data_IF_256389554051
#
_entry.id   IF_256389554051
#
_cell.length_a   1.000
_cell.length_b   1.000
_cell.length_c   1.000
_cell.angle_alpha   90.00
_cell.angle_beta   90.00
_cell.angle_gamma   90.00
#
_symmetry.space_group_name_H-M   'P 1'
#
loop_
_entity.id
_entity.type
_entity.pdbx_description
1 polymer ?
#
# COMPACT_ATOMS: atom_id res chain seq x y z
N UNK A 1 0.54 1.90 19.85
CA UNK A 1 0.62 2.28 18.28
C UNK A 1 0.85 1.09 17.54
N UNK A 2 -0.40 1.25 16.93
CA UNK A 2 0.09 0.42 15.55
C UNK A 2 1.56 0.48 14.84
N UNK A 3 1.83 -0.84 14.86
CA UNK A 3 3.45 -1.12 14.66
C UNK A 3 3.45 -1.21 12.92
N UNK A 4 2.05 -1.82 12.45
CA UNK A 4 2.06 -1.82 10.82
C UNK A 4 0.54 -1.67 9.89
N UNK A 5 0.95 -0.98 8.53
CA UNK A 5 0.09 -0.55 8.16
C UNK A 5 -1.35 -1.79 7.54
N UNK A 6 -2.27 -1.38 8.04
CA UNK A 6 -2.92 -2.56 6.72
C UNK A 6 -3.40 -1.93 5.74
N UNK A 7 -4.39 -2.57 4.81
CA UNK A 7 -4.60 -2.23 3.90
C UNK A 7 -5.40 -1.01 3.73
N UNK A 8 -6.45 -0.71 4.17
CA UNK A 8 -7.18 0.58 4.29
C UNK A 8 -5.85 1.81 4.35
N UNK A 9 -5.11 1.54 5.76
CA UNK A 9 -4.19 2.50 6.18
C UNK A 9 -3.11 3.29 4.84
N UNK A 10 -3.49 2.10 4.08
CA UNK A 10 -2.44 1.96 2.93
C UNK A 10 -3.22 2.89 1.41
N UNK A 11 -4.94 3.06 1.50
CA UNK A 11 -5.50 3.30 0.81
C UNK A 11 -5.60 5.01 0.93
N UNK A 12 -5.89 5.22 2.61
CA UNK A 12 -5.90 6.41 3.14
C UNK A 12 -3.90 7.48 2.63
N UNK A 13 -3.52 6.81 2.84
CA UNK A 13 -2.19 7.46 2.65
C UNK A 13 -1.47 7.86 1.82
N UNK A 14 -1.68 6.82 0.55
CA UNK A 14 -1.40 6.76 -0.56
C UNK A 14 -1.79 8.57 -1.49
N UNK A 15 -3.20 8.78 -1.75
CA UNK A 15 -3.75 9.89 -2.17
C UNK A 15 -2.74 11.33 -1.55
N UNK A 16 -2.41 10.93 -0.65
CA UNK A 16 -1.44 12.28 -0.09
C UNK A 16 -0.27 12.20 -0.50
N UNK A 17 0.38 11.56 -0.25
CA UNK A 17 1.40 10.97 -0.67
C UNK A 17 1.95 11.66 -2.38
N UNK A 18 0.40 11.26 -3.05
CA UNK A 18 0.22 11.33 -4.13
C UNK A 18 0.70 13.01 -4.54
N UNK A 19 -0.47 13.81 -3.75
CA UNK A 19 -0.72 15.36 -3.74
C UNK A 19 0.67 15.78 -3.66
N UNK A 20 1.20 15.78 -2.68
CA UNK A 20 2.68 16.20 -1.96
C UNK A 20 3.81 16.05 -3.17
N UNK A 21 3.71 14.69 -3.63
CA UNK A 21 5.32 14.43 -3.60
C UNK A 21 5.44 13.87 -5.20
N UNK A 22 4.61 13.42 -6.07
CA UNK A 22 4.19 13.37 -7.67
C UNK A 22 4.34 14.79 -8.71
N UNK A 23 5.95 14.85 -9.42
CA UNK A 23 6.39 15.79 -9.70
C UNK A 23 7.57 16.49 -9.34
N UNK A 24 7.74 15.97 -7.89
CA UNK A 24 9.02 16.49 -7.42
C UNK A 24 10.08 15.06 -7.87
N UNK A 25 11.48 15.89 -7.45
CA UNK A 25 12.73 15.50 -8.11
C UNK A 25 13.32 14.48 -6.99
N UNK A 26 13.72 13.20 -6.99
CA UNK A 26 14.68 12.23 -6.03
C UNK A 26 16.20 13.89 -5.78
N UNK A 27 15.97 13.98 -4.50
CA UNK A 27 17.54 14.93 -4.37
C UNK A 27 18.12 13.93 -3.62
N UNK A 28 18.03 13.13 -2.78
CA UNK A 28 18.60 12.18 -2.17
C UNK A 28 18.34 11.01 -1.40
N UNK A 29 18.89 9.77 -1.44
CA UNK A 29 18.33 8.65 -0.92
C UNK A 29 19.30 8.47 0.51
N UNK A 30 18.39 7.92 1.98
CA UNK A 30 19.15 7.85 2.82
C UNK A 30 19.09 6.25 3.44
N UNK A 31 19.72 5.71 3.81
CA UNK A 31 19.31 4.63 4.83
C UNK A 31 19.54 5.13 6.53
N UNK A 32 18.39 4.70 7.23
CA UNK A 32 18.32 5.05 8.45
C UNK A 32 18.63 3.28 9.09
N UNK A 33 18.54 2.68 8.60
CA UNK A 33 18.57 0.56 9.51
C UNK A 33 18.66 0.40 8.09
N UNK A 34 18.38 -1.25 8.26
CA UNK A 34 18.87 -2.04 7.31
C UNK A 34 17.28 -2.50 6.62
N UNK A 35 16.38 -1.94 7.01
CA UNK A 35 15.29 -2.00 6.60
C UNK A 35 14.36 -0.81 6.26
N UNK A 36 15.00 0.47 6.62
CA UNK A 36 14.30 2.21 6.92
C UNK A 36 15.48 2.78 5.79
N UNK A 37 14.51 3.04 4.92
CA UNK A 37 15.33 4.21 4.23
C UNK A 37 14.19 5.18 4.10
N UNK A 38 15.12 6.47 3.65
CA UNK A 38 14.96 7.66 3.55
C UNK A 38 14.76 8.31 2.32
N UNK A 39 13.94 8.56 1.52
CA UNK A 39 13.87 9.42 0.05
C UNK A 39 13.22 10.89 0.41
N UNK A 40 14.45 11.79 0.16
CA UNK A 40 14.14 13.57 0.11
C UNK A 40 14.06 13.97 -1.26
N UNK A 41 13.27 14.59 -1.38
CA UNK A 41 12.69 15.05 -3.06
C UNK A 41 13.27 16.66 -2.76
N UNK A 42 13.09 17.21 -3.90
CA UNK A 42 13.54 18.67 -3.96
C UNK A 42 11.90 18.62 -5.00
N UNK A 43 11.10 20.01 -4.09
CA UNK A 43 10.45 21.40 -5.22
C UNK A 43 10.99 21.68 -6.12
N UNK A 44 10.08 21.87 -7.11
CA UNK A 44 10.97 22.80 -8.59
C UNK A 44 10.57 23.56 -8.10
N UNK A 45 11.96 24.95 -8.27
CA UNK A 45 12.02 26.22 -7.94
C UNK A 45 10.70 27.33 -8.13
N UNK A 46 9.83 27.17 -9.17
CA UNK A 46 8.78 28.03 -9.69
C UNK A 46 8.00 28.32 -8.86
N UNK A 47 7.77 27.55 -7.42
CA UNK A 47 6.64 28.45 -6.74
C UNK A 47 7.37 29.52 -5.72
N UNK A 48 7.52 30.80 -5.42
CA UNK A 48 7.99 31.15 -5.00
C UNK A 48 7.58 31.92 -3.81
N UNK A 49 6.11 31.06 -3.15
CA UNK A 49 5.29 31.74 -2.20
C UNK A 49 5.54 30.20 -0.98
N UNK A 50 6.26 29.15 -1.31
CA UNK A 50 6.20 28.21 -0.73
C UNK A 50 7.74 28.39 0.72
N UNK A 51 7.28 28.22 1.53
CA UNK A 51 8.09 28.58 2.71
C UNK A 51 9.18 27.35 2.69
N UNK A 52 10.67 28.01 3.30
CA UNK A 52 11.85 27.18 2.84
C UNK A 52 11.51 26.09 3.78
N UNK A 53 10.42 26.03 4.78
CA UNK A 53 10.32 24.36 5.29
C UNK A 53 9.50 23.49 4.98
N UNK A 54 8.36 23.84 4.18
CA UNK A 54 7.43 22.82 3.22
C UNK A 54 8.27 22.62 1.97
N UNK A 55 9.78 23.22 1.95
CA UNK A 55 10.71 22.33 0.10
C UNK A 55 10.85 20.94 0.94
N UNK A 56 11.42 20.95 1.98
CA UNK A 56 11.56 19.35 2.34
C UNK A 56 10.63 18.25 2.46
N UNK A 57 10.42 17.76 1.48
CA UNK A 57 9.61 16.85 1.84
C UNK A 57 10.37 15.30 1.59
N UNK A 58 10.43 14.44 2.92
CA UNK A 58 10.74 13.56 3.25
C UNK A 58 10.17 11.63 3.01
N UNK A 59 10.58 11.09 2.46
CA UNK A 59 9.45 9.75 2.15
C UNK A 59 9.69 8.67 2.96
N UNK A 60 9.60 8.46 3.87
CA UNK A 60 10.56 7.52 4.99
C UNK A 60 8.95 6.14 4.19
N UNK A 61 10.41 4.50 4.00
CA UNK A 61 9.98 3.61 3.53
C UNK A 61 10.40 2.72 4.69
N UNK A 62 9.72 1.39 5.27
CA UNK A 62 9.86 0.83 6.60
C UNK A 62 9.21 -0.18 5.76
N UNK A 63 10.67 -1.57 5.00
CA UNK A 63 10.16 -2.26 4.93
C UNK A 63 9.15 -3.72 5.54
N UNK A 64 8.41 -4.01 5.03
CA UNK A 64 7.10 -4.49 6.04
C UNK A 64 6.54 -4.33 6.73
N UNK A 65 6.21 -2.79 7.01
CA UNK A 65 5.65 -2.12 7.82
C UNK A 65 4.87 -0.72 7.71
N UNK A 66 5.30 0.16 7.06
CA UNK A 66 4.55 1.48 6.78
C UNK A 66 5.31 2.35 5.54
N UNK A 67 4.84 3.31 4.55
CA UNK A 67 5.39 3.95 4.00
C UNK A 67 4.64 5.73 3.91
N UNK A 68 5.17 6.47 4.91
CA UNK A 68 4.67 8.05 5.30
C UNK A 68 5.72 8.94 5.17
N UNK A 69 5.02 10.10 4.63
CA UNK A 69 6.04 11.68 4.81
C UNK A 69 6.37 11.99 6.66
N UNK A 70 7.41 12.93 6.48
CA UNK A 70 8.33 12.38 8.03
C UNK A 70 8.74 14.07 7.63
N UNK A 71 8.44 15.05 8.97
CA UNK A 71 9.42 16.19 9.07
C UNK A 71 10.43 16.02 9.96
N UNK A 72 10.82 14.54 10.86
CA UNK A 72 11.49 14.41 11.86
C UNK A 72 12.94 14.32 11.23
N UNK A 73 13.86 14.71 11.79
CA UNK A 73 15.39 14.83 11.44
C UNK A 73 15.81 13.24 11.55
N UNK A 74 15.20 12.58 10.90
CA UNK A 74 16.13 11.29 11.31
C UNK A 74 17.39 10.83 11.89
N UNK A 75 17.92 9.70 12.40
CA UNK A 75 19.33 9.43 12.52
C UNK A 75 19.73 9.00 11.08
N UNK A 76 20.76 9.67 10.05
CA UNK A 76 21.52 8.86 9.00
C UNK A 76 22.46 8.24 9.39
N UNK A 77 22.57 7.16 8.53
CA UNK A 77 23.72 6.30 8.26
C UNK A 77 25.01 7.04 7.94
N UNK A 78 26.29 7.17 8.43
CA UNK A 78 27.46 7.66 7.84
C UNK A 78 27.83 7.01 6.66
N UNK A 79 27.85 5.63 6.46
CA UNK A 79 28.33 5.15 5.16
C UNK A 79 26.81 4.82 4.81
N UNK A 80 26.32 5.24 2.83
CA UNK A 80 25.36 4.18 3.36
C UNK A 80 25.66 3.00 2.48
N UNK A 81 24.68 2.30 2.87
CA UNK A 81 24.52 0.57 1.98
C UNK A 81 24.77 0.53 0.79
N UNK A 82 25.21 -0.58 -0.03
CA UNK A 82 25.08 -0.48 -1.13
C UNK A 82 24.06 -0.81 -1.92
N UNK A 83 22.83 -0.79 -1.24
CA UNK A 83 21.37 -1.07 -1.93
C UNK A 83 21.27 0.57 -1.75
N UNK A 84 21.20 1.47 -0.85
CA UNK A 84 20.75 2.66 -1.00
C UNK A 84 21.72 3.08 -1.95
N UNK A 85 23.32 2.50 -2.50
CA UNK A 85 23.97 3.53 -3.43
C UNK A 85 23.13 3.23 -5.11
N UNK A 86 22.92 1.72 -5.09
CA UNK A 86 22.32 1.32 -6.30
C UNK A 86 20.63 2.00 -6.11
N UNK A 87 20.01 2.66 -5.65
CA UNK A 87 18.65 3.63 -5.40
C UNK A 87 19.25 5.06 -5.44
N UNK A 88 20.54 5.97 -5.39
CA UNK A 88 21.45 6.97 -5.64
C UNK A 88 21.07 7.17 -6.91
N UNK A 89 22.04 5.18 -7.55
CA UNK A 89 22.53 5.45 -9.50
C UNK A 89 21.49 5.50 -10.29
N UNK A 90 20.26 4.86 -9.78
CA UNK A 90 18.93 4.78 -10.77
C UNK A 90 18.36 5.50 -10.87
N UNK A 91 17.66 6.56 -9.04
CA UNK A 91 16.77 7.28 -9.16
C UNK A 91 16.90 8.77 -8.68
N UNK A 92 18.31 8.75 -8.37
CA UNK A 92 18.43 10.07 -7.86
C UNK A 92 18.48 11.27 -9.27
N UNK A 93 17.62 12.59 -8.70
CA UNK A 93 17.25 13.66 -9.52
C UNK A 93 16.22 12.90 -10.87
N UNK A 94 15.32 11.94 -10.53
CA UNK A 94 14.50 11.47 -11.43
C UNK A 94 13.47 11.98 -10.74
N UNK A 95 12.41 12.41 -11.45
CA UNK A 95 10.76 12.92 -11.20
C UNK A 95 10.37 11.67 -10.57
N UNK A 96 9.66 11.49 -9.66
CA UNK A 96 8.37 10.92 -9.39
C UNK A 96 7.10 10.90 -10.09
N UNK A 97 6.74 10.04 -10.85
CA UNK A 97 5.80 10.02 -11.40
C UNK A 97 4.73 9.85 -11.62
N UNK A 98 4.59 8.46 -10.60
CA UNK A 98 3.16 8.14 -9.97
C UNK A 98 3.40 7.02 -8.83
N UNK A 99 2.78 7.01 -7.51
CA UNK A 99 2.52 6.15 -7.02
C UNK A 99 1.20 5.10 -7.23
N UNK A 100 1.35 4.30 -6.59
CA UNK A 100 -0.02 3.34 -6.79
C UNK A 100 -0.01 1.66 -5.89
N UNK A 101 -1.13 1.39 -5.37
CA UNK A 101 -0.94 0.33 -5.15
C UNK A 101 -1.24 -0.53 -6.14
N UNK A 102 -0.66 -1.95 -5.67
CA UNK A 102 -0.18 -3.09 -6.42
C UNK A 102 -1.78 -3.84 -6.17
N UNK A 103 -2.31 -4.05 -6.90
CA UNK A 103 -3.89 -4.74 -6.72
C UNK A 103 -4.45 -4.58 -5.46
N UNK A 104 -4.70 -5.20 -4.80
CA UNK A 104 -5.73 -5.97 -3.44
C UNK A 104 -4.59 -5.51 -2.30
N UNK A 105 -3.19 -5.83 -2.46
CA UNK A 105 -2.82 -6.44 -1.50
C UNK A 105 -1.92 -5.14 -0.96
N UNK A 106 -0.96 -5.31 0.30
CA UNK A 106 0.06 -3.93 0.56
C UNK A 106 1.10 -4.33 0.10
N UNK A 107 1.09 -4.14 -1.07
CA UNK A 107 2.07 -3.40 -1.99
C UNK A 107 2.32 -2.45 -2.69
N UNK A 108 3.16 -1.41 -2.65
CA UNK A 108 3.45 -0.11 -3.11
C UNK A 108 4.56 -0.12 -4.40
N UNK A 109 3.63 0.61 -5.82
CA UNK A 109 5.05 1.20 -6.59
C UNK A 109 4.80 2.42 -6.80
N UNK A 110 6.37 2.79 -6.92
CA UNK A 110 6.79 4.28 -7.08
C UNK A 110 7.35 4.18 -8.12
N UNK A 111 7.01 4.92 -9.43
CA UNK A 111 7.88 5.31 -10.10
C UNK A 111 8.71 6.45 -10.48
N UNK A 112 9.38 6.41 -11.03
CA UNK A 112 10.68 7.29 -11.19
C UNK A 112 11.01 7.55 -12.95
N UNK A 113 10.95 8.71 -13.24
CA UNK A 113 10.76 8.81 -14.77
C UNK A 113 10.16 8.64 -15.25
N UNK A 114 10.06 8.46 -17.12
CA UNK A 114 8.89 7.97 -18.06
C UNK A 114 10.02 7.25 -19.19
N UNK A 115 9.08 6.43 -20.17
CA UNK A 115 9.32 5.52 -20.49
C UNK A 115 10.62 4.52 -20.75
N UNK A 116 12.07 4.91 -21.67
CA UNK A 116 13.31 3.57 -21.60
C UNK A 116 13.56 4.17 -20.28
N UNK A 117 13.69 5.57 -19.75
CA UNK A 117 14.40 5.43 -17.87
C UNK A 117 13.62 5.76 -16.81
N UNK A 118 12.39 4.51 -17.16
CA UNK A 118 11.71 4.52 -16.20
C UNK A 118 12.48 3.32 -15.15
N UNK A 119 12.19 3.42 -13.78
CA UNK A 119 12.84 2.83 -13.20
C UNK A 119 11.71 3.05 -11.51
N UNK A 120 11.58 1.70 -10.61
CA UNK A 120 10.36 1.58 -9.95
C UNK A 120 11.23 0.63 -8.14
N UNK A 121 10.82 1.61 -7.73
CA UNK A 121 10.52 0.50 -6.14
C UNK A 121 9.32 0.31 -5.77
N UNK A 122 9.42 -0.85 -5.72
CA UNK A 122 8.29 -2.02 -5.02
C UNK A 122 8.70 -1.84 -3.62
N UNK A 123 7.42 -1.74 -2.80
CA UNK A 123 7.61 -2.00 -1.50
C UNK A 123 6.55 -2.95 -0.91
N UNK A 124 6.91 -4.29 -0.44
CA UNK A 124 6.32 -4.31 0.18
C UNK A 124 5.76 -4.53 1.76
N UNK A 125 4.81 -4.64 2.08
CA UNK A 125 4.24 -3.71 3.22
C UNK A 125 3.51 -5.20 4.28
N UNK A 126 3.67 -6.22 3.91
CA UNK A 126 3.30 -7.47 4.78
C UNK A 126 4.73 -8.65 4.86
N UNK A 127 4.76 -9.83 6.05
CA UNK A 127 5.12 -10.26 6.78
C UNK A 127 6.07 -10.01 6.75
N UNK A 128 7.76 -10.48 6.11
CA UNK A 128 9.14 -9.78 6.83
C UNK A 128 9.01 -8.72 5.89
N UNK A 129 7.84 -8.09 4.61
CA UNK A 129 8.61 -6.94 3.79
C UNK A 129 9.82 -7.40 3.10
N UNK A 130 9.84 -6.36 1.96
CA UNK A 130 10.93 -6.15 0.96
C UNK A 130 10.33 -4.51 0.24
N UNK A 131 11.98 -4.49 0.03
CA UNK A 131 11.83 -3.22 -0.78
C UNK A 131 12.92 -3.63 -2.26
N UNK A 132 12.58 -3.48 -3.15
CA UNK A 132 12.95 -3.75 -4.56
C UNK A 132 12.98 -2.71 -5.61
N UNK A 133 14.32 -2.19 -6.06
CA UNK A 133 14.24 -1.73 -7.37
C UNK A 133 14.41 -2.11 -8.59
N UNK A 134 13.61 -1.65 -9.65
CA UNK A 134 13.38 -2.60 -10.91
C UNK A 134 13.56 -1.63 -12.08
N UNK A 135 14.01 -2.17 -12.75
CA UNK A 135 13.90 -1.28 -14.28
C UNK A 135 12.29 -0.59 -14.94
N UNK A 136 11.97 -0.51 -16.18
CA UNK A 136 10.95 -0.28 -16.48
C UNK A 136 9.81 -1.21 -16.99
N UNK A 137 10.93 -2.77 -16.79
CA UNK A 137 10.10 -3.50 -17.45
C UNK A 137 10.08 -4.61 -16.15
N UNK A 138 10.34 -3.79 -14.98
CA UNK A 138 9.88 -4.35 -13.81
C UNK A 138 11.14 -5.58 -13.85
N UNK A 139 12.27 -5.35 -14.43
CA UNK A 139 13.53 -6.58 -14.06
C UNK A 139 14.30 -6.05 -12.83
N UNK A 140 14.36 -6.82 -11.84
CA UNK A 140 14.90 -6.81 -10.20
C UNK A 140 16.26 -6.20 -10.65
N UNK A 141 16.78 -5.09 -10.15
CA UNK A 141 18.17 -4.65 -10.74
C UNK A 141 18.61 -4.62 -8.81
N UNK A 142 18.03 -4.61 -8.03
CA UNK A 142 18.37 -5.02 -6.35
C UNK A 142 17.17 -4.88 -5.61
N UNK A 143 17.34 -5.75 -4.17
CA UNK A 143 16.60 -6.03 -3.38
C UNK A 143 17.07 -6.12 -2.11
N UNK A 144 16.27 -5.63 -1.20
CA UNK A 144 16.66 -5.97 0.19
C UNK A 144 16.40 -7.65 0.28
N UNK A 145 15.87 -7.96 0.37
CA UNK A 145 15.45 -10.01 0.88
C UNK A 145 15.45 -10.84 -0.64
N UNK A 146 15.89 -11.61 -1.26
CA UNK A 146 16.00 -12.24 -1.98
C UNK A 146 14.72 -13.58 -1.47
N UNK A 147 13.76 -13.82 -1.77
CA UNK A 147 12.82 -14.72 -1.67
C UNK A 147 12.27 -15.50 -3.03
N UNK A 148 12.20 -17.18 -2.60
CA UNK A 148 11.72 -17.82 -3.27
C UNK A 148 10.49 -18.51 -3.03
N UNK A 149 9.29 -18.61 -3.48
CA UNK A 149 7.98 -19.55 -3.06
C UNK A 149 8.03 -20.58 -3.79
N UNK A 150 8.36 -21.89 -3.74
CA UNK A 150 8.51 -23.06 -4.61
C UNK A 150 6.87 -23.45 -4.95
N UNK A 151 5.56 -22.94 -3.99
CA UNK A 151 4.29 -23.35 -4.04
C UNK A 151 3.96 -22.01 -5.15
N UNK A 152 4.02 -21.25 -5.47
CA UNK A 152 3.62 -20.27 -6.38
C UNK A 152 5.02 -20.26 -7.59
N UNK A 153 5.84 -20.57 -7.66
CA UNK A 153 7.07 -20.36 -8.33
C UNK A 153 7.36 -19.19 -8.56
N UNK A 154 7.38 -18.62 -7.36
CA UNK A 154 7.15 -17.11 -7.61
C UNK A 154 9.56 -16.74 -7.16
N UNK A 155 9.71 -16.27 -7.73
CA UNK A 155 11.58 -16.07 -7.53
C UNK A 155 11.64 -14.52 -7.64
N UNK A 156 11.97 -13.95 -6.42
CA UNK A 156 12.18 -12.40 -5.95
C UNK A 156 13.64 -12.71 -6.07
N UNK A 157 14.22 -12.37 -7.07
CA UNK A 157 16.13 -12.16 -7.16
C UNK A 157 16.31 -11.22 -8.27
N UNK A 158 17.76 -10.88 -7.96
CA UNK A 158 18.13 -9.73 -9.04
C UNK A 158 18.51 -10.47 -10.50
N UNK A 159 17.57 -9.92 -11.68
CA UNK A 159 17.73 -9.97 -13.01
C UNK A 159 16.29 -10.47 -13.14
N UNK A 160 15.54 -11.14 -11.96
CA UNK A 160 14.08 -11.64 -12.67
C UNK A 160 13.46 -10.72 -12.50
N UNK A 161 12.20 -11.32 -13.21
CA UNK A 161 10.78 -10.23 -13.68
C UNK A 161 10.21 -10.25 -11.99
N UNK A 162 9.75 -9.24 -12.08
CA UNK A 162 8.94 -9.07 -10.67
C UNK A 162 7.56 -9.41 -10.84
N UNK A 163 6.72 -10.32 -10.44
CA UNK A 163 5.37 -10.37 -10.93
C UNK A 163 4.43 -9.10 -10.64
N UNK A 164 4.30 -8.17 -11.73
CA UNK A 164 3.32 -7.46 -11.31
C UNK A 164 1.60 -7.51 -11.72
N UNK A 165 1.79 -8.82 -12.09
CA UNK A 165 -0.21 -9.86 -12.38
C UNK A 165 -0.50 -9.73 -11.50
N UNK A 166 -1.69 -8.98 -11.87
CA UNK A 166 -2.88 -8.39 -11.05
C UNK A 166 -3.60 -10.11 -10.74
N UNK A 167 -3.21 -10.73 -11.28
CA UNK A 167 -4.16 -12.08 -10.87
C UNK A 167 -2.91 -13.01 -9.51
N UNK A 168 -1.84 -12.10 -9.37
CA UNK A 168 -1.17 -12.81 -8.16
C UNK A 168 -1.56 -11.62 -6.82
N UNK A 169 -2.27 -10.55 -6.86
CA UNK A 169 -2.38 -9.75 -5.87
C UNK A 169 -3.84 -9.29 -6.31
N UNK A 170 -4.85 -9.35 -6.69
CA UNK A 170 -6.24 -9.17 -6.73
C UNK A 170 -6.52 -10.65 -7.19
N UNK A 171 -7.19 -11.28 -6.20
CA UNK A 171 -8.14 -11.93 -5.99
C UNK A 171 -9.54 -11.53 -6.69
N UNK A 172 -9.92 -11.46 -7.94
CA UNK A 172 -11.17 -11.02 -8.08
C UNK A 172 -12.54 -11.39 -7.27
N UNK A 173 -12.17 -12.69 -6.70
CA UNK A 173 -12.64 -12.66 -5.35
C UNK A 173 -12.90 -12.55 -4.11
N UNK A 174 -12.16 -11.66 -3.69
CA UNK A 174 -11.73 -10.36 -2.89
C UNK A 174 -13.01 -9.59 -2.95
N UNK A 175 -13.76 -8.97 -3.90
CA UNK A 175 -14.81 -8.39 -3.64
C UNK A 175 -16.33 -9.41 -3.08
N UNK A 176 -16.42 -8.62 -1.67
CA UNK A 176 -17.95 -9.15 -1.39
C UNK A 176 -19.34 -9.02 -2.35
N UNK A 177 -19.45 -9.73 -3.79
CA UNK A 177 -20.61 -10.05 -4.23
C UNK A 177 -22.02 -10.55 -4.09
N UNK A 178 -22.95 -10.66 -4.38
CA UNK A 178 -24.19 -11.30 -3.56
C UNK A 178 -23.86 -12.91 -3.99
N UNK A 179 -23.48 -13.40 -4.96
CA UNK A 179 -22.94 -14.39 -5.16
C UNK A 179 -21.91 -15.11 -4.27
N UNK A 180 -21.09 -14.01 -3.68
CA UNK A 180 -19.73 -14.89 -3.04
C UNK A 180 -20.49 -14.46 -1.23
N UNK A 181 -21.16 -13.86 -0.96
CA UNK A 181 -22.15 -13.61 0.08
C UNK A 181 -22.86 -15.19 0.21
N UNK A 182 -23.42 -15.51 -0.71
CA UNK A 182 -24.64 -16.60 -0.52
C UNK A 182 -23.34 -18.10 -0.24
N UNK A 183 -22.23 -17.87 -1.41
CA UNK A 183 -21.87 -18.90 -1.16
C UNK A 183 -20.59 -19.43 0.39
N UNK A 184 -20.46 -17.99 1.03
CA UNK A 184 -19.54 -18.04 2.43
C UNK A 184 -20.77 -18.52 3.52
N UNK A 185 -22.33 -18.02 3.31
CA UNK A 185 -23.32 -18.27 4.23
C UNK A 185 -23.76 -19.75 4.28
N UNK A 186 -23.75 -20.59 2.83
CA UNK A 186 -23.89 -21.74 2.69
C UNK A 186 -22.94 -22.99 2.94
N UNK A 187 -21.39 -22.34 2.85
CA UNK A 187 -19.92 -23.49 3.04
C UNK A 187 -19.90 -23.49 4.80
N UNK A 188 -20.12 -22.09 5.84
CA UNK A 188 -19.82 -22.51 6.86
C UNK A 188 -21.16 -22.71 7.93
N UNK A 189 -21.24 -22.90 9.01
CA UNK A 189 -21.96 -23.05 10.28
C UNK A 189 -21.41 -22.20 11.11
N UNK A 190 -20.77 -21.08 10.68
CA UNK A 190 -20.65 -19.90 11.96
C UNK A 190 -21.23 -18.76 11.60
N UNK A 191 -22.42 -18.40 12.30
CA UNK A 191 -23.67 -17.41 12.16
C UNK A 191 -23.07 -16.18 12.67
N UNK A 192 -21.89 -15.90 13.04
CA UNK A 192 -21.21 -14.72 14.08
C UNK A 192 -20.89 -13.75 12.78
N UNK A 193 -21.57 -12.46 12.24
CA UNK A 193 -20.84 -11.94 11.01
C UNK A 193 -19.36 -11.54 11.37
N UNK A 194 -18.54 -11.09 12.10
CA UNK A 194 -17.46 -10.51 12.27
C UNK A 194 -16.32 -11.98 12.04
N UNK A 195 -17.20 -13.04 12.62
CA UNK A 195 -16.35 -14.25 12.35
C UNK A 195 -16.45 -15.25 10.74
N UNK A 196 -17.46 -15.19 10.43
CA UNK A 196 -17.95 -14.75 9.04
C UNK A 196 -16.86 -14.38 8.36
N UNK A 197 -17.26 -13.34 8.11
CA UNK A 197 -16.81 -12.22 6.68
C UNK A 197 -15.33 -11.67 7.12
N UNK A 198 -15.19 -11.63 8.08
CA UNK A 198 -13.41 -11.19 8.45
C UNK A 198 -12.54 -11.79 7.72
N UNK A 199 -12.31 -12.51 7.50
CA UNK A 199 -11.46 -13.98 6.78
C UNK A 199 -11.16 -13.11 5.23
N UNK A 200 -12.60 -12.91 4.95
CA UNK A 200 -13.08 -12.40 3.32
C UNK A 200 -12.73 -11.16 2.97
N UNK A 201 -12.85 -10.52 4.13
CA UNK A 201 -12.83 -9.16 3.75
C UNK A 201 -11.59 -8.09 3.74
N UNK A 202 -11.31 -7.75 2.64
CA UNK A 202 -10.14 -7.24 2.17
C UNK A 202 -9.50 -5.57 3.00
N UNK A 203 -10.52 -4.93 3.48
CA UNK A 203 -10.25 -3.70 4.13
C UNK A 203 -10.19 -3.93 5.84
N UNK A 204 -10.57 -4.96 6.29
CA UNK A 204 -9.88 -5.33 7.81
C UNK A 204 -11.45 -5.21 8.95
N UNK A 205 -11.24 -5.70 10.03
CA UNK A 205 -12.34 -5.93 10.54
C UNK A 205 -12.98 -4.35 11.22
N UNK A 206 -12.17 -3.44 11.45
CA UNK A 206 -12.31 -1.52 11.89
C UNK A 206 -13.49 -1.68 11.08
N UNK A 207 -13.20 -1.61 9.38
CA UNK A 207 -14.61 -0.71 8.52
C UNK A 207 -15.56 -1.59 8.55
N UNK A 208 -15.50 -3.28 8.56
CA UNK A 208 -16.73 -3.96 8.85
C UNK A 208 -17.48 -3.75 9.99
N UNK A 209 -16.57 -3.40 11.26
CA UNK A 209 -17.42 -2.77 12.21
C UNK A 209 -18.10 -1.30 11.83
N UNK A 210 -17.57 -0.43 11.69
CA UNK A 210 -17.65 0.99 11.08
C UNK A 210 -19.71 0.95 10.55
N UNK A 211 -19.15 -0.20 9.20
CA UNK A 211 -20.02 -0.10 8.14
C UNK A 211 -21.45 -0.59 8.99
N UNK A 212 -20.92 -2.01 9.82
CA UNK A 212 -22.35 -2.24 10.78
C UNK A 212 -23.29 -1.56 11.36
N UNK A 213 -22.15 -0.69 12.28
CA UNK A 213 -23.12 0.65 12.45
C UNK A 213 -23.81 1.33 12.25
N UNK A 214 -23.11 1.90 11.22
CA UNK A 214 -23.71 2.32 10.25
C UNK A 214 -24.86 2.16 9.46
N UNK A 215 -25.18 0.75 9.19
CA UNK A 215 -26.33 0.38 8.35
C UNK A 215 -27.34 -0.33 9.14
N UNK A 216 -26.88 -0.95 10.30
CA UNK A 216 -28.14 -1.20 11.09
C UNK A 216 -28.37 -0.66 12.61
N UNK A 217 -27.77 0.48 13.11
CA UNK A 217 -27.51 1.37 14.14
C UNK A 217 -27.14 0.22 15.58
N UNK A 218 -26.43 -0.59 14.97
CA UNK A 218 -25.70 -1.60 16.24
C UNK A 218 -24.92 -1.22 17.18
N UNK A 219 -24.77 -0.76 18.62
CA UNK A 219 -23.74 -0.91 19.04
C UNK A 219 -22.45 -1.82 19.64
N UNK A 220 -23.40 -2.85 19.75
CA UNK A 220 -22.34 -4.20 20.41
C UNK A 220 -22.38 -5.28 18.57
N UNK A 221 -21.32 -5.10 17.70
CA UNK A 221 -20.96 -5.96 16.85
C UNK A 221 -20.59 -6.80 16.92
N UNK A 222 -20.80 -7.11 17.94
CA UNK A 222 -19.73 -8.42 18.18
C UNK A 222 -20.87 -9.86 18.13
N UNK A 223 -22.55 -9.43 18.42
CA UNK A 223 -23.07 -10.72 18.83
C UNK A 223 -23.93 -10.54 17.16
N UNK A 224 -23.81 -9.50 16.39
CA UNK A 224 -24.68 -9.74 15.28
C UNK A 224 -24.24 -11.43 14.52
N UNK A 225 -25.75 -12.26 14.27
CA UNK A 225 -25.74 -13.10 13.60
C UNK A 225 -26.19 -13.04 12.49
N UNK A 226 -25.75 -13.39 11.28
CA UNK A 226 -25.91 -13.75 10.01
C UNK A 226 -27.52 -14.97 9.34
N UNK A 227 -28.10 -14.91 8.78
CA UNK A 227 -28.92 -15.85 8.10
C UNK A 227 -28.77 -15.98 6.85
N UNK A 228 -29.54 -16.73 5.61
CA UNK A 228 -29.52 -16.88 4.33
C UNK A 228 -30.65 -16.11 3.84
N UNK A 229 -31.70 -15.54 4.87
CA UNK A 229 -32.04 -14.20 5.02
C UNK A 229 -31.61 -12.85 4.80
N UNK A 230 -30.80 -12.88 5.18
CA UNK A 230 -29.84 -11.47 5.48
C UNK A 230 -29.09 -10.88 4.11
N UNK A 231 -29.20 -11.43 2.72
CA UNK A 231 -28.42 -11.18 2.05
C UNK A 231 -28.55 -10.02 1.37
N UNK A 232 -29.81 -9.08 1.34
CA UNK A 232 -29.73 -7.85 1.03
C UNK A 232 -29.25 -6.89 1.71
N UNK A 233 -29.23 -6.91 3.11
CA UNK A 233 -28.50 -5.76 3.53
C UNK A 233 -27.35 -5.92 4.10
N UNK A 234 -26.46 -6.89 3.51
CA UNK A 234 -24.98 -7.67 4.11
C UNK A 234 -24.71 -7.07 2.41
N UNK A 235 -25.63 -7.53 1.20
CA UNK A 235 -24.74 -6.73 -0.03
C UNK A 235 -24.72 -5.16 -0.13
N UNK A 236 -25.93 -4.81 0.70
CA UNK A 236 -25.74 -3.14 1.21
C UNK A 236 -24.59 -2.56 2.03
N UNK A 237 -23.91 -3.38 2.89
CA UNK A 237 -22.89 -3.39 4.10
C UNK A 237 -21.78 -3.19 3.03
N UNK A 238 -21.90 -4.20 2.17
CA UNK A 238 -20.60 -4.71 0.88
C UNK A 238 -20.35 -3.02 0.21
N UNK A 239 -21.62 -2.63 -0.23
CA UNK A 239 -21.63 -2.09 -1.79
C UNK A 239 -20.96 -0.72 -0.56
N UNK A 240 -21.77 -0.14 0.18
CA UNK A 240 -21.34 0.98 1.44
C UNK A 240 -19.79 0.76 1.27
N UNK A 241 -19.31 -0.32 1.94
CA UNK A 241 -17.27 -0.14 1.92
C UNK A 241 -16.84 -0.21 0.99
N UNK A 242 -17.28 -0.61 -0.25
CA UNK A 242 -16.24 -0.14 -1.53
C UNK A 242 -16.67 1.28 -2.00
N UNK A 243 -17.85 2.02 -1.94
CA UNK A 243 -18.18 2.87 -2.02
C UNK A 243 -17.24 4.08 -1.34
N UNK A 244 -16.89 3.74 -0.07
CA UNK A 244 -16.21 4.29 1.08
C UNK A 244 -14.81 4.43 0.91
N UNK A 245 -14.28 3.22 0.81
CA UNK A 245 -13.04 2.82 0.03
C UNK A 245 -12.57 3.44 -1.31
N UNK A 246 -13.48 3.60 -2.25
CA UNK A 246 -13.93 4.56 -3.84
C UNK A 246 -13.09 5.73 -2.92
N UNK A 247 -14.01 6.36 -2.55
CA UNK A 247 -13.83 7.78 -2.03
C UNK A 247 -12.62 7.99 -0.88
N UNK A 248 -12.43 7.31 -0.44
CA UNK A 248 -10.54 7.15 0.18
C UNK A 248 -9.60 7.78 -0.85
N UNK A 249 -9.63 6.45 -1.64
CA UNK A 249 -9.01 6.30 -2.85
C UNK A 249 -8.34 7.09 -3.98
N UNK A 250 -9.59 8.61 -3.91
CA UNK A 250 -9.40 9.58 -4.73
C UNK A 250 -9.20 10.52 -4.23
N UNK A 251 -9.77 10.68 -3.09
CA UNK A 251 -9.67 12.24 -1.98
C UNK A 251 -8.61 12.15 -0.73
N UNK A 252 -7.57 13.48 -1.14
CA UNK A 252 -6.82 13.52 -0.24
C UNK A 252 -7.45 13.86 1.36
N UNK A 253 -6.88 13.55 1.80
CA UNK A 253 -7.23 13.45 3.92
C UNK A 253 -7.10 14.85 4.11
N UNK A 254 -7.58 15.77 4.42
CA UNK A 254 -7.35 17.26 4.81
C UNK A 254 -6.59 16.67 6.56
N UNK A 255 -5.67 16.43 6.28
CA UNK A 255 -4.69 16.80 7.84
C UNK A 255 -4.44 17.89 8.14
#
# INVERSE_FOLDING_TARGET
MKNRFTTLDLIAILPEIREKLCGNRVYQVYDIDNKTFLIRFSHPAHDKNVDEEHLKQMLILESGIRIHLTEYDWPKNSTPSGFTMKLRKHIRNKRLETIKQVGSDRVVDLQFGTAEYANHIIIELYSKGNIILTDKDYVILSLLRIHKDDKTNINIAVREKYPMNMNTYIAEESRMSRNRIQQILANSKEQNFKKLFNPHFLYGPNLLEHLLMKVKDITDTNRVKVTSDDIDWLECVFNQAESFVNEIRTTSSKG
#
